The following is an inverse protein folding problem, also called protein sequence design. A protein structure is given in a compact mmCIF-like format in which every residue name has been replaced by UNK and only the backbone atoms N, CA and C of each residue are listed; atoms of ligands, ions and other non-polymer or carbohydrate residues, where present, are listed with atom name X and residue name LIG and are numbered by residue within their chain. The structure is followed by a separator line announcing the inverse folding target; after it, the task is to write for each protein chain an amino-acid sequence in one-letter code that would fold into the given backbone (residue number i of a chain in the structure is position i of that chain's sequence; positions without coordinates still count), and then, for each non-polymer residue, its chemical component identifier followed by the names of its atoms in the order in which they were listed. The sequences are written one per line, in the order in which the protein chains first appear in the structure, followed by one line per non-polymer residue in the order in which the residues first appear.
data_IF_268316346035
#
_entry.id   IF_268316346035
#
_cell.length_a   1.000
_cell.length_b   1.000
_cell.length_c   1.000
_cell.angle_alpha   90.00
_cell.angle_beta   90.00
_cell.angle_gamma   90.00
#
_symmetry.space_group_name_H-M   'P 1'
#
loop_
_entity.id
_entity.type
_entity.pdbx_description
1 polymer ?
#
# COMPACT_ATOMS: atom_id res chain seq x y z
N UNK A 1 -25.90 42.83 -2.43
CA UNK A 1 -25.58 43.04 -0.91
C UNK A 1 -26.81 42.68 -0.05
N UNK A 2 -27.66 41.49 0.52
CA UNK A 2 -26.34 40.73 0.54
C UNK A 2 -27.51 39.13 0.38
N UNK A 3 -26.53 38.56 -0.62
CA UNK A 3 -25.56 37.40 0.00
C UNK A 3 -26.23 36.51 0.82
N UNK A 4 -26.34 34.97 0.49
CA UNK A 4 -26.49 33.48 0.59
C UNK A 4 -25.46 33.02 0.72
N UNK A 5 -24.83 33.06 1.86
CA UNK A 5 -23.47 32.46 2.22
C UNK A 5 -23.94 31.13 2.47
N UNK A 6 -23.41 30.12 2.03
CA UNK A 6 -23.87 28.64 1.94
C UNK A 6 -22.40 28.23 2.62
N UNK A 7 -22.71 28.86 4.08
CA UNK A 7 -21.16 28.43 4.89
C UNK A 7 -21.21 26.90 5.20
N UNK A 8 -20.41 25.98 4.40
CA UNK A 8 -20.29 24.76 4.45
C UNK A 8 -19.99 24.66 5.95
N UNK A 9 -20.18 24.00 6.83
CA UNK A 9 -20.31 23.80 8.86
C UNK A 9 -19.30 22.76 8.91
N UNK A 10 -18.48 23.12 9.47
CA UNK A 10 -17.21 21.87 10.23
C UNK A 10 -18.10 21.42 10.51
N UNK A 11 -17.58 19.73 10.27
CA UNK A 11 -18.39 18.87 11.24
C UNK A 11 -18.01 18.84 12.61
N UNK A 12 -19.08 18.58 13.93
CA UNK A 12 -19.07 18.69 14.95
C UNK A 12 -17.81 18.14 15.54
N UNK A 13 -16.75 18.29 16.16
CA UNK A 13 -15.82 17.87 17.26
C UNK A 13 -16.26 16.52 17.89
N UNK A 14 -16.24 15.26 17.62
CA UNK A 14 -16.73 13.82 18.43
C UNK A 14 -17.32 13.27 17.69
N UNK A 15 -17.17 13.64 16.19
CA UNK A 15 -17.70 12.40 14.88
C UNK A 15 -16.78 10.92 15.67
N UNK A 16 -17.16 10.25 16.19
CA UNK A 16 -16.32 8.96 16.03
C UNK A 16 -16.66 8.35 14.58
N UNK A 17 -15.17 8.44 14.05
CA UNK A 17 -15.26 7.80 12.55
C UNK A 17 -15.08 6.43 12.93
N UNK A 18 -16.14 5.91 11.95
CA UNK A 18 -16.16 4.35 12.45
C UNK A 18 -14.80 3.27 12.30
N UNK A 19 -14.12 2.94 13.56
CA UNK A 19 -12.90 2.00 13.71
C UNK A 19 -13.36 0.70 13.53
N UNK A 20 -12.53 0.15 11.99
CA UNK A 20 -12.43 -1.31 11.67
C UNK A 20 -11.86 -1.90 12.79
N UNK A 21 -12.27 -3.59 12.40
CA UNK A 21 -11.56 -4.72 13.42
C UNK A 21 -10.03 -4.62 13.13
N UNK A 22 -9.13 -4.27 13.84
CA UNK A 22 -8.13 -4.29 13.85
C UNK A 22 -7.23 -4.96 12.96
N UNK A 23 -6.12 -4.89 11.77
CA UNK A 23 -5.90 -6.28 10.44
C UNK A 23 -4.48 -5.97 10.80
N UNK A 24 -3.75 -6.82 10.57
CA UNK A 24 -2.67 -6.66 9.84
C UNK A 24 -2.33 -6.92 8.53
N UNK A 25 -1.42 -6.08 8.06
CA UNK A 25 -1.46 -5.56 6.79
C UNK A 25 0.33 -5.70 6.69
N UNK A 26 0.51 -5.96 4.87
CA UNK A 26 2.20 -5.92 5.43
C UNK A 26 3.45 -4.53 5.75
N UNK A 27 2.47 -3.21 5.36
CA UNK A 27 3.00 -1.90 5.72
C UNK A 27 2.75 -2.01 7.30
N UNK A 28 1.71 -2.69 8.35
CA UNK A 28 1.54 -2.12 9.87
C UNK A 28 2.33 -3.03 10.22
N UNK A 29 2.34 -4.17 9.13
CA UNK A 29 3.87 -5.06 9.99
C UNK A 29 5.29 -4.71 10.21
N UNK A 30 5.42 -4.12 8.66
CA UNK A 30 6.66 -3.30 8.48
C UNK A 30 6.52 -2.10 9.31
N UNK A 31 5.94 -1.58 9.55
CA UNK A 31 5.99 -0.19 10.71
C UNK A 31 6.15 -0.49 12.36
N UNK A 32 5.19 -1.38 12.30
CA UNK A 32 5.41 -2.25 13.90
C UNK A 32 7.07 -2.69 13.97
N UNK A 33 7.43 -3.18 13.30
CA UNK A 33 8.75 -4.12 13.70
C UNK A 33 10.28 -2.66 13.53
N UNK A 34 9.52 -1.75 12.57
CA UNK A 34 10.76 -0.64 12.05
C UNK A 34 10.19 -0.26 13.72
N UNK A 35 10.00 0.08 13.86
CA UNK A 35 9.23 1.09 15.02
C UNK A 35 7.82 1.35 15.57
N UNK A 36 7.54 0.40 16.79
CA UNK A 36 6.15 0.52 17.37
C UNK A 36 5.53 1.94 17.29
N UNK A 37 5.81 2.46 17.82
CA UNK A 37 5.59 4.21 17.81
C UNK A 37 5.32 4.99 16.32
N UNK A 38 5.55 4.42 15.36
CA UNK A 38 5.56 4.93 14.08
C UNK A 38 4.16 3.72 13.64
N UNK A 39 3.91 2.70 13.91
CA UNK A 39 2.92 2.12 13.58
C UNK A 39 1.31 2.64 14.46
N UNK A 40 1.89 3.06 15.79
CA UNK A 40 0.87 3.96 16.64
C UNK A 40 0.47 5.39 15.66
N UNK A 41 0.86 5.99 15.19
CA UNK A 41 1.06 7.51 14.82
C UNK A 41 -0.15 6.69 13.51
N UNK A 42 0.58 5.93 12.44
CA UNK A 42 -0.24 6.10 11.47
C UNK A 42 -1.38 4.63 11.78
N UNK A 43 -1.25 3.82 12.12
CA UNK A 43 -2.70 2.62 12.52
C UNK A 43 -3.52 3.11 13.22
N UNK A 44 -3.52 3.54 14.83
CA UNK A 44 -3.76 3.75 15.46
C UNK A 44 -4.24 5.36 15.51
N UNK A 45 -3.51 6.51 15.92
CA UNK A 45 -3.74 7.67 15.78
C UNK A 45 -4.17 8.13 14.40
N UNK A 46 -3.60 7.05 13.63
CA UNK A 46 -4.14 7.81 12.39
C UNK A 46 -3.97 9.63 11.33
N UNK A 47 -2.45 9.33 12.31
CA UNK A 47 -2.36 11.31 12.52
C UNK A 47 -2.03 11.35 10.45
N UNK A 48 -2.47 12.31 9.81
CA UNK A 48 -2.46 12.88 8.41
C UNK A 48 -0.70 12.65 7.99
N UNK A 49 -0.97 12.08 7.25
CA UNK A 49 0.99 12.12 6.47
C UNK A 49 0.46 12.33 5.00
N UNK A 50 1.22 13.65 4.90
CA UNK A 50 1.16 14.59 3.17
C UNK A 50 2.34 13.66 2.32
N UNK A 51 1.61 12.88 1.29
CA UNK A 51 2.64 11.74 0.03
C UNK A 51 3.26 12.86 -0.16
N UNK A 52 4.68 12.26 -0.86
CA UNK A 52 5.77 12.59 -1.36
C UNK A 52 4.94 12.20 -2.86
N UNK A 53 5.13 13.56 -3.96
CA UNK A 53 5.39 13.22 -5.27
C UNK A 53 5.87 11.69 -5.93
N UNK A 54 6.76 11.44 -5.51
CA UNK A 54 6.95 9.81 -5.34
C UNK A 54 5.55 8.83 -4.78
N UNK A 55 5.45 8.90 -3.94
CA UNK A 55 4.25 7.92 -3.66
C UNK A 55 3.16 8.36 -4.59
N UNK A 56 2.59 9.58 -4.85
CA UNK A 56 1.57 10.20 -5.60
C UNK A 56 1.76 9.22 -6.98
N UNK A 57 3.17 9.27 -7.05
CA UNK A 57 3.36 9.15 -8.92
C UNK A 57 3.14 6.78 -9.02
N UNK A 58 3.40 6.49 -7.33
CA UNK A 58 3.06 5.12 -7.50
C UNK A 58 1.88 4.55 -7.64
N UNK A 59 1.19 5.29 -6.75
CA UNK A 59 -0.26 5.35 -6.85
C UNK A 59 -1.10 5.65 -8.54
N UNK A 60 -0.66 6.11 -9.01
CA UNK A 60 -1.13 6.62 -10.46
C UNK A 60 -1.06 5.32 -11.23
N UNK A 61 0.73 4.90 -11.35
CA UNK A 61 0.96 4.05 -12.16
C UNK A 61 0.30 2.73 -11.69
N UNK A 62 0.09 2.06 -10.57
CA UNK A 62 -0.87 1.11 -9.76
C UNK A 62 -2.04 1.03 -10.30
N UNK A 63 -3.23 2.52 -10.44
CA UNK A 63 -4.12 2.20 -11.09
C UNK A 63 -4.05 2.29 -12.22
N UNK A 64 -3.17 3.02 -13.23
CA UNK A 64 -3.12 2.57 -14.44
C UNK A 64 -3.03 1.41 -15.27
N UNK A 65 -2.58 0.82 -14.39
CA UNK A 65 -1.92 -0.75 -14.85
C UNK A 65 -3.03 -1.37 -14.40
N UNK A 66 -3.93 -1.49 -13.38
CA UNK A 66 -5.13 -1.75 -12.96
C UNK A 66 -6.34 -1.82 -14.31
N UNK A 67 -6.44 -0.24 -14.64
CA UNK A 67 -7.90 -0.16 -15.85
C UNK A 67 -6.88 -0.42 -17.20
N UNK A 68 -5.34 -1.17 -17.23
CA UNK A 68 -4.76 -1.73 -18.33
C UNK A 68 -5.30 -2.67 -18.46
N UNK A 69 -5.61 -4.00 -17.25
CA UNK A 69 -5.72 -5.48 -17.24
C UNK A 69 -7.35 -5.19 -17.28
N UNK A 70 -8.34 -4.21 -17.09
CA UNK A 70 -9.79 -3.98 -17.50
C UNK A 70 -10.01 -4.32 -18.46
N UNK A 71 -9.14 -3.84 -19.71
CA UNK A 71 -9.57 -3.33 -21.31
C UNK A 71 -9.24 -4.85 -21.69
N UNK A 72 -10.02 -5.28 -22.77
CA UNK A 72 -9.83 -6.27 -23.44
C UNK A 72 -8.33 -6.49 -23.98
N UNK A 73 -8.20 -7.55 -24.58
CA UNK A 73 -6.38 -8.31 -24.05
C UNK A 73 -6.01 -7.28 -25.66
N UNK A 74 -6.52 -7.26 -26.86
CA UNK A 74 -6.33 -6.96 -27.61
C UNK A 74 -5.41 -5.49 -28.09
N UNK A 75 -6.49 -4.44 -27.04
CA UNK A 75 -6.18 -3.28 -26.58
C UNK A 75 -5.36 -2.95 -25.49
N UNK A 76 -4.67 -3.53 -24.78
CA UNK A 76 -3.88 -3.86 -23.68
C UNK A 76 -2.44 -3.35 -24.48
N UNK A 77 -2.62 -2.23 -25.05
CA UNK A 77 -1.01 -1.40 -25.58
C UNK A 77 -0.63 -0.22 -25.41
N UNK A 78 0.66 0.13 -25.70
CA UNK A 78 1.23 0.98 -24.39
C UNK A 78 0.71 2.40 -25.47
N UNK A 79 0.12 3.27 -26.37
CA UNK A 79 -0.74 4.00 -26.56
C UNK A 79 -1.98 3.93 -25.62
N UNK A 80 -2.85 2.95 -25.33
CA UNK A 80 -4.22 3.18 -24.68
C UNK A 80 -3.68 3.06 -23.16
N UNK A 81 -2.72 2.65 -22.99
CA UNK A 81 -1.91 2.74 -21.07
C UNK A 81 -1.62 4.15 -20.72
N UNK A 82 -1.09 4.96 -21.99
CA UNK A 82 -1.03 6.76 -21.71
C UNK A 82 -2.10 7.21 -21.91
N UNK A 83 -3.07 7.39 -22.24
CA UNK A 83 -4.27 7.51 -22.64
C UNK A 83 -4.79 7.45 -21.14
N UNK A 84 -4.93 6.36 -20.23
CA UNK A 84 -5.24 6.54 -19.04
C UNK A 84 -4.76 7.27 -18.04
N UNK A 85 -3.71 7.51 -18.33
CA UNK A 85 -3.03 8.60 -16.90
C UNK A 85 -3.32 10.02 -16.78
N UNK A 86 -4.16 10.64 -17.41
CA UNK A 86 -4.83 11.76 -16.75
C UNK A 86 -6.09 11.26 -16.38
N UNK A 87 -6.97 10.64 -17.22
CA UNK A 87 -8.28 10.49 -16.44
C UNK A 87 -8.12 9.57 -15.20
N UNK A 88 -7.10 8.95 -15.17
CA UNK A 88 -6.65 8.15 -13.69
C UNK A 88 -6.42 9.49 -12.39
N UNK A 89 -5.32 10.40 -12.82
CA UNK A 89 -5.23 11.50 -12.20
C UNK A 89 -6.38 12.54 -11.84
N UNK A 90 -7.14 13.18 -12.99
CA UNK A 90 -8.21 13.31 -12.95
C UNK A 90 -9.28 12.68 -11.33
N UNK A 91 -9.30 11.75 -11.61
CA UNK A 91 -10.13 10.86 -10.35
C UNK A 91 -9.57 10.91 -9.08
N UNK A 92 -8.14 10.97 -9.04
CA UNK A 92 -7.47 10.10 -7.89
C UNK A 92 -7.37 11.68 -7.23
N UNK A 93 -7.21 12.71 -7.62
CA UNK A 93 -7.14 14.48 -7.60
C UNK A 93 -8.09 15.24 -7.15
N UNK A 94 -9.67 14.55 -7.35
CA UNK A 94 -10.98 14.70 -7.21
C UNK A 94 -11.28 14.14 -5.79
N UNK A 95 -10.69 13.18 -5.51
CA UNK A 95 -11.23 12.31 -4.22
C UNK A 95 -10.18 13.00 -2.90
N UNK A 96 -8.92 13.35 -3.16
CA UNK A 96 -8.01 14.28 -2.89
C UNK A 96 -7.12 15.67 -2.86
N UNK A 97 -8.26 16.54 -3.37
CA UNK A 97 -7.71 18.39 -3.60
C UNK A 97 -6.78 18.52 -3.34
N UNK A 98 -6.25 18.25 -2.05
CA UNK A 98 -4.90 18.45 -1.34
C UNK A 98 -4.14 18.00 -1.70
N UNK A 99 -3.84 17.33 -2.70
CA UNK A 99 -2.58 16.40 -3.52
C UNK A 99 -2.13 17.29 -4.84
N UNK A 100 -3.14 18.14 -5.02
CA UNK A 100 -3.08 19.44 -6.56
C UNK A 100 -1.59 20.30 -5.83
N UNK A 101 -2.20 20.51 -4.53
CA UNK A 101 -1.33 21.83 -3.57
C UNK A 101 0.28 21.21 -3.52
N UNK A 102 0.41 20.21 -3.84
CA UNK A 102 1.83 19.56 -3.40
C UNK A 102 2.61 19.87 -5.01
N UNK A 103 1.72 20.40 -6.42
CA UNK A 103 2.61 20.84 -7.33
C UNK A 103 2.51 22.28 -6.98
N UNK A 104 3.84 22.97 -7.93
CA UNK A 104 4.22 24.38 -8.06
C UNK A 104 2.98 24.99 -8.69
N UNK A 105 2.00 25.49 -8.09
CA UNK A 105 0.79 26.27 -8.79
C UNK A 105 0.74 27.20 -9.82
N UNK A 106 2.60 27.99 -9.22
CA UNK A 106 3.24 29.07 -10.10
C UNK A 106 3.66 28.43 -12.11
N UNK A 107 3.91 26.95 -11.74
CA UNK A 107 4.41 25.93 -12.86
C UNK A 107 3.36 25.63 -13.54
N UNK A 108 2.56 25.84 -14.60
CA UNK A 108 1.93 25.21 -14.89
C UNK A 108 1.91 23.65 -16.01
N UNK A 109 3.50 23.60 -15.59
CA UNK A 109 3.89 22.42 -16.67
C UNK A 109 3.93 21.51 -15.49
N UNK A 110 3.98 21.85 -14.07
CA UNK A 110 4.64 20.80 -12.87
C UNK A 110 3.72 19.30 -12.85
N UNK A 111 2.71 19.37 -13.14
CA UNK A 111 1.64 18.48 -13.28
C UNK A 111 1.97 17.37 -14.54
N UNK A 112 1.80 18.37 -15.60
CA UNK A 112 2.15 17.36 -17.09
C UNK A 112 3.87 16.71 -16.84
N UNK A 113 4.56 17.64 -16.55
CA UNK A 113 5.90 17.11 -16.34
C UNK A 113 6.18 15.41 -15.74
N UNK A 114 5.29 15.67 -14.51
CA UNK A 114 5.01 14.59 -13.32
C UNK A 114 4.41 13.91 -13.83
N UNK A 115 3.16 13.98 -14.80
CA UNK A 115 2.56 12.80 -15.41
C UNK A 115 3.61 12.34 -17.01
N UNK A 116 4.21 12.66 -17.13
CA UNK A 116 5.10 12.24 -18.11
C UNK A 116 6.28 10.99 -17.51
N UNK A 117 6.93 11.68 -16.19
CA UNK A 117 7.78 10.71 -15.89
C UNK A 117 6.75 9.11 -14.71
N UNK A 118 5.22 9.59 -14.88
CA UNK A 118 4.81 8.17 -14.57
C UNK A 118 4.33 7.10 -16.08
N UNK A 119 4.25 7.99 -17.12
CA UNK A 119 3.88 7.18 -18.21
C UNK A 119 5.56 6.65 -18.67
N UNK A 120 6.85 6.85 -18.54
CA UNK A 120 8.19 6.07 -18.41
C UNK A 120 7.68 5.40 -17.87
N UNK A 121 7.28 5.28 -16.42
CA UNK A 121 6.97 3.78 -15.97
C UNK A 121 6.25 2.86 -16.32
N UNK A 122 5.05 3.26 -17.22
CA UNK A 122 4.08 2.72 -17.50
C UNK A 122 4.85 1.61 -19.11
N UNK A 123 6.09 2.09 -19.53
CA UNK A 123 6.38 2.20 -21.01
C UNK A 123 7.43 1.13 -20.83
N UNK A 124 8.22 1.14 -19.47
CA UNK A 124 9.03 0.38 -18.76
C UNK A 124 8.46 -1.01 -18.49
N UNK A 125 7.28 -1.39 -18.03
CA UNK A 125 5.94 -2.25 -18.00
C UNK A 125 6.23 -2.57 -19.19
N UNK A 126 5.95 -2.67 -20.01
CA UNK A 126 6.19 -2.96 -21.60
C UNK A 126 7.14 -3.29 -22.17
N UNK A 127 8.20 -3.05 -21.61
CA UNK A 127 9.79 -3.18 -22.34
C UNK A 127 9.59 -4.79 -20.93
N UNK A 128 9.08 -5.06 -19.47
CA UNK A 128 9.00 -6.72 -18.64
C UNK A 128 8.34 -7.66 -19.46
N UNK A 129 7.10 -7.07 -20.30
CA UNK A 129 6.12 -8.38 -20.64
C UNK A 129 5.39 -7.51 -21.29
N UNK A 130 4.88 -8.53 -21.95
CA UNK A 130 3.11 -8.22 -22.70
C UNK A 130 2.17 -8.57 -22.16
N UNK A 131 0.80 -7.80 -22.06
CA UNK A 131 -0.07 -7.59 -21.22
C UNK A 131 -1.11 -8.48 -21.96
N UNK A 132 -1.02 -8.19 -23.53
CA UNK A 132 -1.97 -8.65 -24.44
C UNK A 132 -1.81 -10.38 -24.28
N UNK A 133 -0.79 -11.26 -23.99
CA UNK A 133 -0.59 -12.22 -23.63
C UNK A 133 -0.71 -12.67 -22.00
N UNK A 134 -1.18 -12.39 -20.98
CA UNK A 134 -1.85 -12.62 -20.12
C UNK A 134 -3.16 -11.98 -19.62
N UNK A 135 -3.71 -12.99 -18.84
CA UNK A 135 -5.27 -12.67 -18.07
C UNK A 135 -5.20 -13.23 -16.99
N UNK A 136 -4.78 -12.12 -15.97
CA UNK A 136 -4.84 -12.39 -14.91
C UNK A 136 -6.40 -12.47 -14.20
N UNK A 137 -6.03 -13.55 -13.29
CA UNK A 137 -7.17 -13.69 -12.26
C UNK A 137 -8.25 -12.65 -12.08
N UNK A 138 -7.40 -11.66 -11.42
CA UNK A 138 -7.59 -10.30 -10.47
C UNK A 138 -6.17 -9.17 -10.79
N UNK A 139 -6.55 -7.95 -10.53
CA UNK A 139 -5.73 -6.60 -10.29
C UNK A 139 -6.22 -6.24 -9.12
N UNK A 140 -5.86 -5.68 -8.41
CA UNK A 140 -5.96 -5.01 -6.63
C UNK A 140 -6.87 -5.81 -6.00
N UNK A 141 -6.46 -7.17 -6.00
CA UNK A 141 -7.06 -7.78 -5.03
C UNK A 141 -7.16 -8.13 -3.61
N UNK A 142 -8.49 -7.34 -3.26
CA UNK A 142 -8.82 -7.27 -1.85
C UNK A 142 -8.43 -9.18 -1.01
N UNK A 143 -7.11 -9.76 0.08
CA UNK A 143 -7.77 -10.10 0.21
C UNK A 143 -7.45 -10.52 2.11
N UNK A 144 -8.71 -11.38 2.49
CA UNK A 144 -8.50 -10.63 4.03
C UNK A 144 -8.87 -12.39 4.80
N UNK A 145 -7.98 -12.62 5.62
CA UNK A 145 -7.99 -14.38 6.21
C UNK A 145 -7.84 -14.03 7.60
N UNK A 146 -8.70 -14.60 8.74
CA UNK A 146 -8.72 -14.71 9.75
C UNK A 146 -7.68 -16.00 9.62
N UNK A 147 -6.53 -16.22 10.71
CA UNK A 147 -5.25 -17.39 11.59
C UNK A 147 -6.35 -17.78 12.31
N UNK A 148 -5.89 -19.27 12.48
CA UNK A 148 -6.39 -19.99 13.63
C UNK A 148 -6.10 -19.17 14.76
N UNK A 149 -4.76 -18.34 14.84
CA UNK A 149 -4.40 -17.79 16.08
C UNK A 149 -5.20 -16.37 16.40
N UNK A 150 -6.49 -16.17 15.66
CA UNK A 150 -7.72 -14.62 15.78
C UNK A 150 -6.94 -14.25 14.94
N UNK A 151 -5.65 -13.66 14.31
CA UNK A 151 -4.70 -12.88 13.70
C UNK A 151 -5.57 -12.40 12.70
N UNK A 152 -6.25 -11.26 12.23
CA UNK A 152 -6.91 -10.83 11.14
C UNK A 152 -5.78 -10.36 9.83
N UNK A 153 -5.53 -10.82 9.07
CA UNK A 153 -4.43 -10.35 7.75
C UNK A 153 -5.37 -9.91 6.56
N UNK A 154 -4.73 -8.61 6.37
CA UNK A 154 -5.71 -7.92 5.27
C UNK A 154 -4.53 -7.34 4.13
N UNK A 155 -4.91 -7.14 2.93
CA UNK A 155 -4.13 -6.42 2.25
C UNK A 155 -4.70 -6.40 0.54
N UNK A 156 -3.88 -5.79 -0.01
CA UNK A 156 -4.37 -6.42 -1.73
C UNK A 156 -2.98 -6.36 -2.36
N UNK A 157 -3.38 -7.18 -3.61
CA UNK A 157 -2.59 -7.95 -4.31
C UNK A 157 -2.40 -7.23 -5.84
N UNK A 158 -1.68 -6.72 -5.64
CA UNK A 158 -1.46 -5.85 -7.11
C UNK A 158 -2.04 -6.24 -8.40
N UNK A 159 -1.56 -7.86 -8.83
CA UNK A 159 -1.95 -8.50 -9.66
C UNK A 159 -1.61 -10.22 -9.27
N UNK A 160 -2.93 -10.81 -9.43
CA UNK A 160 -2.62 -12.31 -9.34
C UNK A 160 -3.38 -13.21 -10.60
N UNK A 161 -2.02 -13.49 -10.76
CA UNK A 161 -2.21 -14.83 -11.99
C UNK A 161 -1.96 -16.14 -11.58
N UNK A 162 -3.06 -17.32 -12.56
CA UNK A 162 -3.68 -18.38 -11.91
C UNK A 162 -3.71 -19.60 -13.61
N UNK A 163 -2.73 -20.14 -14.03
CA UNK A 163 -2.66 -20.85 -14.72
C UNK A 163 -3.59 -21.79 -14.83
N UNK A 164 -4.06 -22.67 -16.37
CA UNK A 164 -5.08 -23.20 -15.99
C UNK A 164 -4.67 -24.58 -15.19
N UNK A 165 -3.10 -24.72 -15.07
CA UNK A 165 -2.90 -26.09 -13.90
C UNK A 165 -3.13 -25.69 -13.02
N UNK A 166 -3.20 -24.69 -12.58
CA UNK A 166 -3.43 -23.92 -11.07
C UNK A 166 -2.86 -23.69 -10.26
N UNK A 167 -1.54 -23.30 -10.71
CA UNK A 167 0.15 -22.44 -10.35
C UNK A 167 -0.28 -21.21 -10.04
N UNK A 168 -0.36 -20.93 -8.95
CA UNK A 168 -0.28 -18.97 -8.50
C UNK A 168 0.72 -18.36 -8.66
N UNK A 169 1.08 -17.23 -9.71
CA UNK A 169 1.95 -16.21 -9.32
C UNK A 169 1.38 -14.82 -9.32
N UNK A 170 1.98 -14.53 -8.14
CA UNK A 170 1.59 -13.49 -7.15
C UNK A 170 2.57 -12.10 -7.85
N UNK A 171 1.73 -10.62 -8.20
CA UNK A 171 3.15 -9.91 -8.62
C UNK A 171 2.64 -8.40 -8.18
N UNK A 172 3.73 -8.11 -7.55
CA UNK A 172 3.53 -6.59 -7.55
C UNK A 172 4.67 -5.42 -8.02
N UNK A 173 3.92 -4.76 -8.31
CA UNK A 173 4.83 -3.15 -8.98
C UNK A 173 5.54 -2.36 -8.01
N UNK A 174 6.46 -2.15 -8.42
CA UNK A 174 7.14 -0.91 -7.67
C UNK A 174 8.02 -0.20 -8.67
N UNK A 175 7.04 1.12 -8.25
CA UNK A 175 7.96 2.40 -8.90
C UNK A 175 9.09 3.01 -8.18
N UNK A 176 9.77 2.45 -7.35
CA UNK A 176 11.13 3.04 -6.47
C UNK A 176 11.85 2.01 -7.37
N UNK A 177 13.03 2.02 -6.81
CA UNK A 177 14.45 1.85 -7.52
C UNK A 177 14.75 0.34 -6.91
N UNK A 178 14.94 -0.80 -7.50
CA UNK A 178 15.58 -1.98 -7.43
C UNK A 178 16.37 -1.76 -6.13
N UNK A 179 16.01 -2.56 -4.81
CA UNK A 179 16.98 -2.72 -3.59
C UNK A 179 18.23 -3.38 -3.93
N UNK A 180 18.99 -3.30 -3.49
CA UNK A 180 20.37 -3.68 -3.23
C UNK A 180 20.36 -5.23 -2.27
N UNK A 181 21.08 -6.27 -2.28
CA UNK A 181 20.75 -7.52 -2.07
C UNK A 181 20.25 -7.51 -0.03
N UNK A 182 21.25 -6.10 0.49
CA UNK A 182 20.22 -6.33 1.86
C UNK A 182 19.11 -5.55 1.94
N UNK A 183 18.55 -5.33 1.40
CA UNK A 183 16.88 -4.22 1.29
C UNK A 183 15.85 -5.75 0.42
N UNK A 184 16.70 -6.98 -0.31
CA UNK A 184 15.76 -7.66 -0.50
C UNK A 184 14.82 -8.51 0.72
N UNK A 185 15.08 -8.42 1.46
CA UNK A 185 15.03 -9.39 2.58
C UNK A 185 13.50 -8.35 2.86
N UNK A 186 13.68 -6.80 2.87
CA UNK A 186 12.33 -6.25 3.28
C UNK A 186 11.07 -6.30 1.80
N UNK A 187 11.44 -6.45 0.40
CA UNK A 187 10.40 -6.64 -0.84
C UNK A 187 9.75 -7.97 -0.24
N UNK A 188 10.86 -8.78 -0.09
CA UNK A 188 10.35 -10.24 0.43
C UNK A 188 9.08 -10.30 1.50
N UNK A 189 9.44 -10.00 2.35
CA UNK A 189 8.55 -9.76 3.20
C UNK A 189 6.83 -10.00 2.90
N UNK A 190 7.02 -8.43 2.05
CA UNK A 190 5.63 -8.00 1.73
C UNK A 190 5.34 -9.40 0.99
N UNK A 191 5.95 -9.96 0.49
CA UNK A 191 5.27 -10.63 -0.87
C UNK A 191 4.76 -12.58 -0.03
N UNK A 192 5.55 -12.55 0.98
CA UNK A 192 5.55 -13.78 1.57
C UNK A 192 4.29 -13.63 2.82
N UNK A 193 4.11 -12.15 3.02
CA UNK A 193 2.42 -11.75 3.18
C UNK A 193 1.36 -12.48 2.46
N UNK A 194 1.45 -11.85 1.02
CA UNK A 194 0.49 -12.55 0.39
C UNK A 194 0.63 -13.93 0.13
N UNK A 195 1.56 -14.50 0.06
CA UNK A 195 1.80 -15.86 -0.24
C UNK A 195 1.13 -16.49 1.48
N UNK A 196 1.04 -16.45 2.29
CA UNK A 196 1.04 -16.74 3.29
C UNK A 196 -0.71 -16.69 3.29
N UNK A 197 -1.41 -15.45 2.88
CA UNK A 197 -2.73 -15.16 3.10
C UNK A 197 -3.73 -16.37 2.11
N UNK A 198 -2.99 -16.29 0.65
CA UNK A 198 -3.45 -16.80 -0.96
C UNK A 198 -3.49 -18.78 -0.79
N UNK A 199 -2.22 -19.02 0.46
CA UNK A 199 -2.34 -20.29 0.57
C UNK A 199 -3.18 -20.72 1.21
N UNK A 200 -3.60 -20.24 2.75
CA UNK A 200 -4.38 -20.43 3.53
C UNK A 200 -6.05 -20.22 2.91
N UNK A 201 -6.15 -19.14 1.78
CA UNK A 201 -7.12 -18.83 1.21
C UNK A 201 -7.84 -20.00 0.66
N UNK A 202 -6.87 -20.82 -0.36
CA UNK A 202 -6.89 -21.71 -1.71
C UNK A 202 -6.00 -22.85 -1.25
N UNK A 203 -5.80 -23.20 -0.26
CA UNK A 203 -5.12 -24.41 -0.30
C UNK A 203 -3.75 -24.63 -0.88
N UNK A 204 -3.25 -24.11 -2.08
CA UNK A 204 -2.33 -23.96 -2.94
C UNK A 204 -0.73 -22.85 -2.43
N UNK A 205 0.20 -23.02 -2.19
CA UNK A 205 1.65 -22.32 -1.91
C UNK A 205 1.54 -22.06 -3.21
N UNK A 206 1.79 -20.96 -3.86
CA UNK A 206 1.63 -19.99 -4.86
C UNK A 206 3.04 -20.14 -5.27
N UNK A 207 3.58 -20.73 -6.65
CA UNK A 207 4.69 -21.26 -7.39
C UNK A 207 5.48 -20.30 -7.54
N UNK A 208 4.97 -18.82 -7.85
CA UNK A 208 5.81 -17.69 -7.74
C UNK A 208 5.70 -16.38 -7.16
N UNK A 209 6.17 -15.86 -6.24
CA UNK A 209 6.07 -14.09 -6.30
C UNK A 209 7.38 -13.49 -7.36
N UNK A 210 6.39 -12.65 -7.87
CA UNK A 210 7.35 -11.70 -8.15
C UNK A 210 7.16 -9.85 -8.35
N UNK A 211 8.21 -9.50 -8.17
CA UNK A 211 8.66 -7.87 -7.93
C UNK A 211 8.93 -7.27 -9.51
N UNK A 212 8.09 -6.60 -9.72
CA UNK A 212 8.57 -5.73 -10.95
C UNK A 212 8.62 -4.14 -10.69
N UNK A 213 10.52 -3.98 -10.92
CA UNK A 213 10.53 -2.35 -10.39
C UNK A 213 10.47 -1.81 -11.60
N UNK A 214 9.93 -1.22 -11.27
CA UNK A 214 9.45 -0.28 -13.01
C UNK A 214 10.33 1.30 -13.54
N UNK A 215 10.93 1.62 -12.62
CA UNK A 215 12.04 2.52 -12.33
C UNK A 215 13.25 1.99 -13.66
N UNK A 216 13.84 0.55 -13.23
CA UNK A 216 15.21 0.05 -13.18
C UNK A 216 14.92 -0.73 -14.34
N UNK A 217 13.48 -1.37 -15.04
CA UNK A 217 13.16 -2.35 -16.06
C UNK A 217 13.58 -3.66 -15.20
N UNK A 218 13.40 -3.86 -13.60
CA UNK A 218 13.89 -5.28 -13.67
C UNK A 218 12.94 -5.79 -13.26
N UNK A 219 13.00 -7.78 -13.20
CA UNK A 219 12.25 -8.11 -11.94
C UNK A 219 12.82 -9.23 -11.21
N UNK A 220 12.45 -9.49 -10.26
CA UNK A 220 12.68 -9.95 -8.89
C UNK A 220 11.75 -11.73 -9.09
N UNK A 221 11.96 -12.23 -9.20
CA UNK A 221 11.01 -13.58 -8.90
C UNK A 221 11.55 -14.80 -7.88
N UNK A 222 10.58 -15.05 -7.08
CA UNK A 222 11.06 -16.19 -6.15
C UNK A 222 9.98 -17.39 -5.90
N UNK A 223 10.21 -18.49 -5.44
CA UNK A 223 9.92 -19.25 -5.60
C UNK A 223 9.72 -19.77 -3.61
N UNK A 224 8.39 -19.62 -3.07
CA UNK A 224 8.29 -19.95 -1.57
C UNK A 224 7.88 -21.57 -1.44
N UNK A 225 8.48 -22.57 -0.07
CA UNK A 225 8.01 -23.70 -0.08
C UNK A 225 7.02 -23.36 0.93
N UNK A 226 6.23 -24.57 1.40
CA UNK A 226 5.19 -24.72 2.47
C UNK A 226 6.29 -24.52 3.52
N UNK A 227 7.06 -25.17 4.25
CA UNK A 227 7.93 -25.11 5.37
C UNK A 227 8.00 -23.86 5.36
N UNK A 228 8.55 -22.67 4.38
CA UNK A 228 9.16 -21.29 4.46
C UNK A 228 8.08 -20.76 5.42
N UNK A 229 6.87 -20.71 4.17
CA UNK A 229 5.38 -19.94 5.04
C UNK A 229 5.15 -20.35 6.17
N UNK A 230 4.93 -21.73 6.58
CA UNK A 230 4.35 -22.25 8.01
C UNK A 230 5.82 -21.17 9.37
N UNK A 231 6.48 -20.77 8.75
CA UNK A 231 7.68 -20.26 9.55
C UNK A 231 7.07 -18.62 9.37
N UNK A 232 7.20 -18.36 8.19
CA UNK A 232 6.54 -16.67 7.95
C UNK A 232 5.68 -16.71 8.78
N UNK A 233 4.26 -17.51 8.88
CA UNK A 233 3.19 -17.16 9.88
C UNK A 233 3.39 -17.18 10.90
N UNK A 234 3.91 -17.75 11.34
CA UNK A 234 4.47 -17.59 12.94
C UNK A 234 5.28 -15.99 13.02
N UNK A 235 5.59 -15.57 12.46
CA UNK A 235 6.59 -14.38 12.69
C UNK A 235 5.18 -13.32 12.44
N UNK A 236 4.18 -13.53 11.61
CA UNK A 236 3.18 -12.40 11.78
C UNK A 236 2.31 -12.62 12.63
N UNK A 237 1.87 -13.86 13.58
CA UNK A 237 2.04 -14.54 14.90
C UNK A 237 2.06 -13.06 15.90
N UNK A 238 3.52 -13.64 15.60
CA UNK A 238 4.08 -12.90 16.72
C UNK A 238 4.03 -11.68 16.69
N UNK A 239 4.03 -10.86 15.20
CA UNK A 239 4.01 -9.55 15.63
C UNK A 239 2.77 -8.80 15.84
N UNK A 240 1.61 -9.73 15.54
CA UNK A 240 0.40 -9.37 15.89
C UNK A 240 0.07 -9.54 17.57
N UNK A 241 0.63 -10.03 18.02
CA UNK A 241 0.68 -10.51 19.64
C UNK A 241 1.07 -9.43 20.11
N UNK A 242 2.63 -9.26 19.85
CA UNK A 242 3.16 -7.75 20.33
C UNK A 242 2.44 -6.75 20.00
N UNK A 243 2.15 -6.48 19.22
CA UNK A 243 0.74 -5.70 18.71
C UNK A 243 -0.23 -5.35 19.64
N UNK A 244 -1.00 -6.36 20.04
CA UNK A 244 -1.95 -6.44 20.91
C UNK A 244 -1.28 -5.64 22.30
N UNK A 245 -0.54 -6.26 22.60
CA UNK A 245 0.46 -6.01 23.94
C UNK A 245 0.22 -4.65 24.25
N UNK A 246 0.93 -4.00 22.75
CA UNK A 246 1.28 -2.67 23.08
C UNK A 246 0.03 -1.99 23.17
N UNK A 247 -1.12 -2.06 22.16
CA UNK A 247 -2.31 -1.68 22.38
C UNK A 247 -3.21 -1.70 24.00
N UNK A 248 -3.50 -2.90 24.04
CA UNK A 248 -3.77 -3.00 25.89
C UNK A 248 -2.99 -2.29 26.94
N UNK A 249 -1.23 -2.29 26.78
CA UNK A 249 -0.71 -0.83 27.43
C UNK A 249 -0.53 0.54 26.97
N UNK A 250 -1.08 0.70 25.64
CA UNK A 250 -0.38 1.89 25.33
C UNK A 250 0.98 1.79 25.01
N UNK A 251 1.68 1.21 25.37
CA UNK A 251 3.36 1.15 25.21
C UNK A 251 4.03 1.32 24.14
N UNK A 252 3.90 2.05 23.27
CA UNK A 252 4.52 1.98 21.72
C UNK A 252 5.60 2.98 21.78
N UNK A 253 6.75 2.04 22.25
CA UNK A 253 8.00 3.08 22.11
C UNK A 253 8.52 3.07 21.01
N UNK A 254 9.43 4.47 20.70
CA UNK A 254 10.04 4.46 19.89
C UNK A 254 11.52 3.07 19.40
N UNK A 255 11.94 2.98 17.95
CA UNK A 255 12.78 2.55 18.27
C UNK A 255 13.73 3.10 17.07
N UNK A 256 14.84 4.06 17.47
CA UNK A 256 15.68 4.85 17.06
C UNK A 256 16.16 4.08 15.92
N UNK A 257 16.43 4.44 14.70
CA UNK A 257 17.28 4.30 13.90
C UNK A 257 17.27 5.59 12.98
N UNK A 258 18.55 4.37 11.43
CA UNK A 258 18.67 5.60 10.42
C UNK A 258 17.78 6.23 10.10
N UNK A 259 16.28 5.21 9.79
CA UNK A 259 15.71 5.58 9.08
C UNK A 259 14.65 6.99 9.69
N UNK A 260 14.96 7.14 11.06
CA UNK A 260 14.45 8.69 12.02
C UNK A 260 14.57 9.93 11.60
N UNK A 261 15.71 9.79 10.41
CA UNK A 261 16.27 11.19 9.06
C UNK A 261 14.68 11.52 8.17
N UNK A 262 14.22 10.03 8.09
CA UNK A 262 13.19 10.54 6.99
C UNK A 262 11.54 10.04 7.83
N UNK A 263 11.52 10.47 8.96
CA UNK A 263 10.21 9.75 9.43
C UNK A 263 9.51 10.91 9.39
N UNK A 264 8.00 11.14 8.94
CA UNK A 264 7.53 12.74 8.56
C UNK A 264 6.44 12.83 10.36
N UNK A 265 7.01 11.87 11.63
CA UNK A 265 6.32 11.95 12.44
C UNK A 265 8.08 12.27 13.52
N UNK A 266 8.46 12.57 13.27
CA UNK A 266 9.77 13.25 14.13
C UNK A 266 9.86 14.16 15.06
N UNK A 267 8.42 15.56 14.81
CA UNK A 267 7.96 16.14 15.70
C UNK A 267 7.85 16.02 17.04
N UNK A 268 7.17 14.11 17.01
CA UNK A 268 5.71 14.44 17.45
C UNK A 268 6.84 13.44 18.52
N UNK A 269 7.92 12.64 18.48
CA UNK A 269 8.81 11.71 18.57
C UNK A 269 9.45 12.11 20.06
N UNK A 270 9.22 11.44 21.09
CA UNK A 270 9.96 11.43 22.42
C UNK A 270 11.81 11.57 22.01
N UNK A 271 11.83 10.79 21.32
CA UNK A 271 13.08 10.43 20.89
C UNK A 271 14.07 11.40 20.62
N UNK A 272 13.11 12.65 20.61
CA UNK A 272 13.67 14.04 19.20
C UNK A 272 13.37 15.24 20.82
N UNK A 273 12.59 15.10 21.74
CA UNK A 273 12.24 16.05 22.72
C UNK A 273 10.52 16.24 21.87
N UNK A 274 9.73 15.55 20.93
CA UNK A 274 8.27 15.63 20.41
C UNK A 274 7.67 15.26 21.79
N UNK A 275 6.69 15.59 21.72
CA UNK A 275 5.54 14.98 22.37
C UNK A 275 4.08 13.84 21.59
N UNK A 276 3.63 13.21 21.91
CA UNK A 276 2.89 11.95 21.31
C UNK A 276 1.40 13.10 21.96
N UNK A 277 0.48 13.03 20.61
CA UNK A 277 -0.69 13.08 21.02
C UNK A 277 -1.50 11.99 22.19
N UNK A 278 -2.47 12.59 23.19
CA UNK A 278 -3.07 11.32 24.04
C UNK A 278 -3.33 9.64 23.52
N UNK A 279 -3.31 8.60 24.09
CA UNK A 279 -3.43 7.54 23.50
C UNK A 279 -4.72 7.67 23.05
N UNK A 280 -5.50 6.74 22.18
CA UNK A 280 -6.75 7.29 22.05
C UNK A 280 -7.84 5.81 21.66
N UNK A 281 -6.87 4.90 22.91
CA UNK A 281 -7.09 3.43 23.42
C UNK A 281 -7.13 2.51 22.29
N UNK A 282 -7.57 1.23 22.31
CA UNK A 282 -7.07 0.12 21.43
C UNK A 282 -8.20 0.11 20.42
N UNK A 283 -8.64 0.03 19.18
CA UNK A 283 -9.33 0.17 18.36
C UNK A 283 -10.49 -0.91 18.51
N UNK A 284 -11.67 -0.61 18.71
CA UNK A 284 -12.89 -1.61 18.91
C UNK A 284 -13.52 -1.60 17.29
N UNK A 285 -14.22 -3.07 17.28
CA UNK A 285 -14.51 -3.10 15.75
C UNK A 285 -15.71 -2.31 14.63
N UNK A 286 -15.45 -2.21 14.08
CA UNK A 286 -17.10 -1.97 13.12
C UNK A 286 -16.69 -2.53 11.71
N UNK A 287 -17.53 -3.15 10.71
CA UNK A 287 -17.11 -3.75 9.14
C UNK A 287 -17.38 -2.43 8.30
N UNK A 288 -16.82 -1.19 8.36
CA UNK A 288 -17.07 -0.22 7.14
C UNK A 288 -16.81 -0.80 5.71
N UNK A 289 -17.10 0.31 4.90
CA UNK A 289 -16.35 0.25 2.88
C UNK A 289 -14.93 0.99 2.97
N UNK A 290 -14.37 0.51 2.13
CA UNK A 290 -12.58 0.75 2.16
C UNK A 290 -12.35 1.60 0.88
N UNK A 291 -11.98 3.04 0.40
CA UNK A 291 -11.57 3.06 -1.09
C UNK A 291 -10.33 2.80 -1.37
N UNK A 292 -10.18 3.85 -2.47
CA UNK A 292 -8.88 3.08 -3.38
C UNK A 292 -7.41 3.42 -2.82
N UNK A 293 -7.76 4.80 -2.29
CA UNK A 293 -7.26 5.54 -0.71
C UNK A 293 -6.35 5.23 0.03
N UNK A 294 -7.47 4.50 0.66
CA UNK A 294 -6.85 3.42 1.97
C UNK A 294 -6.32 2.54 1.78
N UNK A 295 -6.07 1.83 0.22
CA UNK A 295 -5.22 0.53 0.07
C UNK A 295 -4.40 0.95 -0.30
N UNK A 296 -3.57 2.13 -0.15
CA UNK A 296 -1.87 2.54 -0.76
C UNK A 296 -1.19 2.99 0.51
N UNK A 297 -1.68 2.55 1.85
CA UNK A 297 -1.37 3.15 2.49
C UNK A 297 -0.66 1.50 3.90
#
# INVERSE_FOLDING_TARGET
MPDTDTVTADPPPGAEVPRRRPALSPSRASDFKQCPLLYRFRAVDRLPEIPTKAQLRGTLVHSVLERLFSLPQADRTPPQAKELLAPAWEELSSERPEWIELFDQEDPEAVTSWLASAEQLVDTYFGLEDPRRLEPEACELHVEIELGSGVLLRGYVDRLDVAPTGEIRVVDYKTGAAPREIGEAKAMFQMKFYAVVLWRLRGVVPRQLKLMYLTDGQSLAYTPDEGELIRFERTLEAIWQAILKAGKTGDFRPNPSKLCAWCDHQALCPQYGGTPPPYPGWPEPDPGEESVLDRAD
#
